data_IF_577949778609
#
_entry.id   IF_577949778609
#
_cell.length_a   1.000
_cell.length_b   1.000
_cell.length_c   1.000
_cell.angle_alpha   90.00
_cell.angle_beta   90.00
_cell.angle_gamma   90.00
#
_symmetry.space_group_name_H-M   'P 1'
#
loop_
_entity.id
_entity.type
_entity.pdbx_description
1 polymer ?
#
# COMPACT_ATOMS: atom_id res chain seq x y z
N UNK A 1 -31.57 -5.22 -37.90
CA UNK A 1 -30.69 -3.91 -37.54
C UNK A 1 -30.49 -4.16 -35.59
N UNK A 2 -31.58 -4.82 -34.77
CA UNK A 2 -30.51 -5.23 -33.65
C UNK A 2 -29.34 -6.06 -33.04
N UNK A 3 -28.98 -6.51 -34.32
CA UNK A 3 -27.83 -7.38 -34.27
C UNK A 3 -26.55 -6.91 -34.48
N UNK A 4 -26.36 -5.91 -35.50
CA UNK A 4 -25.29 -4.92 -35.68
C UNK A 4 -24.92 -4.06 -34.02
N UNK A 5 -26.57 -3.32 -33.76
CA UNK A 5 -26.47 -2.75 -32.60
C UNK A 5 -25.86 -3.64 -31.19
N UNK A 6 -25.99 -5.01 -31.24
CA UNK A 6 -25.47 -5.38 -30.10
C UNK A 6 -24.18 -5.97 -30.27
N UNK A 7 -23.42 -6.47 -31.82
CA UNK A 7 -22.00 -6.44 -32.12
C UNK A 7 -21.24 -5.17 -31.27
N UNK A 8 -22.10 -3.90 -31.90
CA UNK A 8 -21.26 -2.92 -31.84
C UNK A 8 -21.08 -2.44 -29.89
N UNK A 9 -22.14 -2.43 -29.45
CA UNK A 9 -21.66 -3.06 -28.27
C UNK A 9 -20.56 -3.80 -27.47
N UNK A 10 -20.85 -4.80 -27.92
CA UNK A 10 -20.03 -5.68 -26.85
C UNK A 10 -18.46 -5.64 -27.53
N UNK A 11 -18.08 -5.03 -28.89
CA UNK A 11 -17.04 -4.96 -29.42
C UNK A 11 -16.87 -3.19 -28.41
N UNK A 12 -17.33 -2.21 -28.51
CA UNK A 12 -16.99 -1.16 -27.39
C UNK A 12 -16.82 -1.61 -25.89
N UNK A 13 -17.71 -2.31 -25.35
CA UNK A 13 -17.17 -2.66 -24.24
C UNK A 13 -16.05 -3.85 -24.45
N UNK A 14 -14.91 -4.62 -25.44
CA UNK A 14 -14.16 -5.13 -25.03
C UNK A 14 -12.97 -4.36 -25.47
N UNK A 15 -12.80 -3.00 -26.44
CA UNK A 15 -12.38 -2.63 -26.17
C UNK A 15 -11.94 -1.25 -24.85
N UNK A 16 -12.92 -1.09 -24.05
CA UNK A 16 -12.74 -0.70 -23.14
C UNK A 16 -12.09 -1.42 -21.76
N UNK A 17 -12.65 -2.95 -21.78
CA UNK A 17 -12.09 -3.68 -20.91
C UNK A 17 -10.49 -3.76 -21.44
N UNK A 18 -10.04 -4.28 -22.29
CA UNK A 18 -8.94 -4.20 -22.92
C UNK A 18 -8.19 -3.18 -22.35
N UNK A 19 -7.99 -1.82 -22.64
CA UNK A 19 -8.32 -0.64 -22.08
C UNK A 19 -7.83 -0.33 -20.82
N UNK A 20 -8.91 -0.79 -20.10
CA UNK A 20 -8.61 -0.88 -18.67
C UNK A 20 -8.10 -1.63 -17.79
N UNK A 21 -7.67 -2.70 -18.55
CA UNK A 21 -6.78 -3.59 -17.74
C UNK A 21 -5.18 -3.09 -17.56
N UNK A 22 -4.90 -1.86 -18.42
CA UNK A 22 -3.17 -1.31 -18.04
C UNK A 22 -3.44 -0.33 -17.14
N UNK A 23 -4.85 0.43 -17.34
CA UNK A 23 -5.22 1.55 -16.45
C UNK A 23 -5.45 1.16 -15.11
N UNK A 24 -5.70 -0.30 -14.44
CA UNK A 24 -5.38 -0.95 -13.26
C UNK A 24 -4.44 -1.15 -12.94
N UNK A 25 -3.27 -1.54 -13.53
CA UNK A 25 -1.97 -1.84 -12.86
C UNK A 25 -0.95 -0.28 -12.85
N UNK A 26 -1.78 0.75 -13.25
CA UNK A 26 -1.61 2.28 -13.05
C UNK A 26 -1.57 2.59 -11.74
N UNK A 27 -2.09 2.07 -10.86
CA UNK A 27 -2.29 2.29 -9.43
C UNK A 27 -0.82 2.25 -8.68
N UNK A 28 -0.85 3.27 -7.89
CA UNK A 28 0.16 3.61 -6.98
C UNK A 28 -0.10 2.43 -5.79
N UNK A 29 1.13 1.28 -5.96
CA UNK A 29 1.34 0.36 -4.64
C UNK A 29 1.93 0.83 -3.69
N UNK A 30 1.28 0.89 -2.55
CA UNK A 30 1.97 0.45 -1.06
C UNK A 30 2.49 -1.30 -0.76
N UNK A 31 3.57 -1.19 -0.55
CA UNK A 31 4.37 -2.00 -0.36
C UNK A 31 5.73 -1.92 1.02
N UNK A 32 5.31 -2.80 1.97
CA UNK A 32 5.84 -3.16 2.86
C UNK A 32 7.42 -3.06 2.22
N UNK A 33 8.31 -2.73 2.72
CA UNK A 33 10.10 -2.20 2.66
C UNK A 33 10.77 -3.32 3.76
N UNK A 34 10.21 -2.52 5.01
CA UNK A 34 11.43 -3.13 6.33
C UNK A 34 10.69 -3.03 7.03
N UNK A 35 10.74 -4.03 8.09
CA UNK A 35 10.18 -4.15 9.30
C UNK A 35 11.01 -3.93 10.58
N UNK A 36 10.98 -3.13 11.41
CA UNK A 36 11.92 -2.75 12.69
C UNK A 36 11.17 -2.93 13.88
N UNK A 37 11.66 -3.79 14.55
CA UNK A 37 11.52 -4.11 15.87
C UNK A 37 12.10 -2.96 17.03
N UNK A 38 11.83 -2.74 17.75
CA UNK A 38 11.63 -1.42 19.11
C UNK A 38 11.72 -1.74 20.33
N UNK A 39 12.52 -1.37 20.96
CA UNK A 39 12.21 -1.56 22.36
C UNK A 39 12.16 0.05 23.38
N UNK A 40 11.41 0.36 23.78
CA UNK A 40 11.14 1.94 24.21
C UNK A 40 11.44 1.67 26.12
N UNK A 41 12.33 1.65 26.57
CA UNK A 41 12.45 1.64 28.30
C UNK A 41 11.64 2.87 28.68
N UNK A 42 10.36 2.70 29.67
CA UNK A 42 10.14 3.22 30.53
C UNK A 42 11.08 3.20 31.89
N UNK A 43 11.33 4.30 32.50
CA UNK A 43 11.41 4.66 34.01
C UNK A 43 10.73 5.35 35.04
N UNK A 44 10.03 4.67 36.08
CA UNK A 44 9.42 4.93 36.88
C UNK A 44 9.68 5.14 38.05
N UNK A 45 9.75 6.10 38.83
CA UNK A 45 10.27 6.20 40.13
C UNK A 45 9.61 5.57 41.22
N UNK A 46 9.91 4.35 42.17
CA UNK A 46 9.61 4.25 43.31
C UNK A 46 9.15 4.83 44.45
N UNK A 47 8.28 5.45 44.52
CA UNK A 47 8.08 5.97 45.90
C UNK A 47 8.55 6.04 47.41
N UNK A 48 9.64 7.21 47.82
CA UNK A 48 10.02 6.97 49.21
C UNK A 48 11.25 5.68 48.87
N UNK A 49 11.80 5.46 47.66
CA UNK A 49 13.29 4.49 47.42
C UNK A 49 13.95 5.10 46.75
N UNK A 50 15.30 4.69 46.41
CA UNK A 50 16.51 5.34 45.56
C UNK A 50 16.37 4.61 44.01
N UNK A 51 15.99 3.74 44.35
CA UNK A 51 16.01 2.77 43.03
C UNK A 51 14.74 3.41 41.97
N UNK A 52 15.10 3.06 40.59
CA UNK A 52 14.17 3.02 39.90
C UNK A 52 13.32 1.91 39.55
N UNK A 53 12.49 1.30 38.85
CA UNK A 53 11.95 0.30 37.95
C UNK A 53 12.11 0.96 36.37
N UNK A 54 12.17 -0.09 35.75
CA UNK A 54 12.21 -0.29 34.22
C UNK A 54 11.12 -1.12 33.91
N UNK A 55 9.97 -0.37 33.03
CA UNK A 55 9.56 -1.12 32.17
C UNK A 55 9.93 -1.19 30.66
N UNK A 56 9.73 -2.60 30.12
CA UNK A 56 10.35 -2.03 28.72
C UNK A 56 9.60 -2.59 27.42
N UNK A 57 8.73 -1.59 26.50
CA UNK A 57 7.56 -2.26 25.70
C UNK A 57 8.13 -2.46 24.62
N UNK A 58 8.21 -3.49 23.85
CA UNK A 58 8.40 -3.74 22.29
C UNK A 58 7.50 -3.01 21.95
N UNK A 59 7.64 -2.15 20.01
CA UNK A 59 7.04 -1.65 19.32
C UNK A 59 7.62 -2.06 18.34
N UNK A 60 6.42 -2.31 17.12
CA UNK A 60 7.08 -2.71 15.56
C UNK A 60 6.95 -1.36 14.46
N UNK A 61 7.70 -1.16 13.88
CA UNK A 61 7.47 0.17 12.97
C UNK A 61 7.81 -0.25 11.86
N UNK A 62 6.71 -0.60 10.87
CA UNK A 62 6.91 -1.26 9.40
C UNK A 62 6.78 -0.13 8.52
N UNK A 63 8.15 0.15 7.98
CA UNK A 63 8.39 1.33 6.63
C UNK A 63 7.47 0.94 5.33
N UNK A 64 6.79 1.65 4.72
CA UNK A 64 6.24 1.26 3.17
C UNK A 64 6.51 2.41 2.41
N UNK A 65 6.12 2.12 1.21
CA UNK A 65 6.80 2.48 -0.16
C UNK A 65 5.68 2.76 -1.15
N UNK A 66 5.66 3.60 -1.64
CA UNK A 66 4.81 3.63 -2.87
C UNK A 66 5.75 3.81 -3.75
N UNK A 67 5.25 2.79 -4.82
CA UNK A 67 5.60 2.22 -6.36
C UNK A 67 4.65 3.24 -7.47
N UNK A 68 4.70 4.21 -7.82
CA UNK A 68 3.98 5.10 -8.75
C UNK A 68 3.88 4.32 -10.19
N UNK A 69 3.23 3.68 -10.24
CA UNK A 69 3.21 2.59 -12.05
C UNK A 69 3.04 3.30 -13.15
N UNK A 70 2.38 5.03 -13.20
CA UNK A 70 2.64 5.70 -14.01
C UNK A 70 3.67 6.18 -14.81
N UNK A 71 5.13 5.97 -14.46
CA UNK A 71 5.90 6.29 -15.13
C UNK A 71 6.51 5.19 -15.93
N UNK A 72 6.38 3.38 -15.93
CA UNK A 72 6.43 2.34 -16.65
C UNK A 72 5.87 2.17 -18.41
N UNK A 73 4.72 3.45 -18.63
CA UNK A 73 3.77 3.32 -19.64
C UNK A 73 5.17 3.91 -20.71
N UNK A 74 5.77 3.22 -21.51
CA UNK A 74 6.75 4.42 -22.69
C UNK A 74 5.62 4.50 -23.49
N UNK A 75 5.32 6.52 -23.89
CA UNK A 75 4.70 6.26 -24.60
C UNK A 75 5.04 5.99 -25.65
N UNK A 76 3.53 5.90 -26.23
CA UNK A 76 3.31 4.92 -28.04
C UNK A 76 3.06 5.97 -28.34
#
# INVERSE_FOLDING_TARGET
MAFFTRLAIALALAVTLVNAAPAMEARDQVVPMTTMTYTRVEWTLIPNSPYLTTTAFPFTVTQFSTINNAETTPAA
#
